data_IF_295178692741
#
_entry.id   IF_295178692741
#
_cell.length_a   1.000
_cell.length_b   1.000
_cell.length_c   1.000
_cell.angle_alpha   90.00
_cell.angle_beta   90.00
_cell.angle_gamma   90.00
#
_symmetry.space_group_name_H-M   'P 1'
#
loop_
_entity.id
_entity.type
_entity.pdbx_description
1 polymer ?
#
# COMPACT_ATOMS: atom_id res chain seq x y z
N UNK A 1 -10.51 -24.73 78.24
CA UNK A 1 -11.27 -24.54 77.44
C UNK A 1 -10.17 -24.11 76.47
N UNK A 2 -9.62 -24.41 75.65
CA UNK A 2 -9.42 -24.01 74.43
C UNK A 2 -9.98 -24.80 72.80
N UNK A 3 -10.60 -23.83 72.38
CA UNK A 3 -11.22 -24.01 71.02
C UNK A 3 -10.35 -23.54 69.75
N UNK A 4 -9.61 -24.60 68.93
CA UNK A 4 -8.91 -24.58 67.98
C UNK A 4 -9.90 -24.28 66.38
N UNK A 5 -9.50 -22.91 66.19
CA UNK A 5 -10.55 -22.39 65.04
C UNK A 5 -9.29 -22.86 64.12
N UNK A 6 -9.94 -23.94 63.18
CA UNK A 6 -9.68 -24.06 62.13
C UNK A 6 -9.66 -23.67 60.44
N UNK A 7 -9.18 -22.50 60.67
CA UNK A 7 -9.45 -21.59 59.18
C UNK A 7 -8.63 -22.33 57.77
N UNK A 8 -9.85 -22.92 57.20
CA UNK A 8 -10.20 -23.57 56.00
C UNK A 8 -10.02 -22.70 55.07
N UNK A 9 -8.91 -21.96 54.68
CA UNK A 9 -8.22 -21.29 53.33
C UNK A 9 -9.03 -22.23 51.91
N UNK A 10 -9.60 -21.59 51.59
CA UNK A 10 -10.27 -22.75 49.94
C UNK A 10 -9.44 -21.64 49.29
N UNK A 11 -8.04 -22.06 48.66
CA UNK A 11 -7.36 -21.76 47.73
C UNK A 11 -7.54 -22.26 45.99
N UNK A 12 -8.88 -20.88 45.89
CA UNK A 12 -9.87 -20.85 44.28
C UNK A 12 -8.22 -20.82 42.93
N UNK A 13 -7.21 -22.03 42.74
CA UNK A 13 -6.57 -21.82 41.70
C UNK A 13 -7.52 -21.63 40.28
N UNK A 14 -7.36 -20.19 40.12
CA UNK A 14 -8.49 -19.85 38.43
C UNK A 14 -7.47 -20.83 37.26
N UNK A 15 -8.18 -21.94 36.94
CA UNK A 15 -7.16 -22.74 36.00
C UNK A 15 -7.59 -21.40 34.50
N UNK A 16 -6.53 -20.31 33.62
CA UNK A 16 -6.04 -19.65 32.61
C UNK A 16 -6.58 -20.88 31.72
N UNK A 17 -7.21 -20.77 30.70
CA UNK A 17 -7.25 -21.83 30.34
C UNK A 17 -6.94 -21.03 28.91
N UNK A 18 -5.33 -21.50 28.03
CA UNK A 18 -5.35 -20.58 27.26
C UNK A 18 -6.09 -20.48 26.44
N UNK A 19 -6.48 -19.13 25.75
CA UNK A 19 -7.59 -18.91 24.52
C UNK A 19 -6.50 -19.57 23.59
N UNK A 20 -7.00 -19.99 22.74
CA UNK A 20 -5.73 -20.79 21.64
C UNK A 20 -6.31 -19.59 20.83
N UNK A 21 -5.01 -19.10 20.25
CA UNK A 21 -5.20 -18.17 19.25
C UNK A 21 -5.11 -18.50 17.93
N UNK A 22 -6.57 -18.82 17.42
CA UNK A 22 -7.11 -19.54 16.17
C UNK A 22 -6.45 -18.35 15.17
N UNK A 23 -5.78 -19.10 14.13
CA UNK A 23 -4.94 -18.27 13.21
C UNK A 23 -5.89 -17.79 12.55
N UNK A 24 -5.73 -16.15 12.13
CA UNK A 24 -6.88 -15.27 11.11
C UNK A 24 -7.17 -16.50 9.72
N UNK A 25 -8.17 -16.39 9.45
CA UNK A 25 -8.48 -16.67 8.23
C UNK A 25 -8.76 -15.24 7.00
N UNK A 26 -7.70 -15.84 6.00
CA UNK A 26 -7.98 -14.90 4.77
C UNK A 26 -8.97 -15.55 3.88
N UNK A 27 -10.41 -15.03 3.87
CA UNK A 27 -11.65 -15.65 3.04
C UNK A 27 -11.70 -15.41 2.01
N UNK A 28 -11.68 -14.36 1.60
CA UNK A 28 -11.81 -13.53 0.32
C UNK A 28 -11.10 -12.46 -0.23
N UNK A 29 -11.28 -12.39 -1.17
CA UNK A 29 -10.16 -10.85 -2.02
C UNK A 29 -11.37 -10.06 -2.79
N UNK A 30 -11.48 -9.34 -3.42
CA UNK A 30 -12.43 -8.41 -4.03
C UNK A 30 -11.84 -6.97 -4.39
N UNK A 31 -11.66 -7.18 -5.70
CA UNK A 31 -10.96 -5.91 -6.40
C UNK A 31 -12.34 -4.77 -6.71
N UNK A 32 -11.50 -3.39 -6.56
CA UNK A 32 -12.41 -2.53 -6.83
C UNK A 32 -11.81 -1.64 -7.65
N UNK A 33 -12.38 -1.20 -9.00
CA UNK A 33 -12.06 -0.12 -9.76
C UNK A 33 -12.15 1.58 -9.48
N UNK A 34 -11.80 2.35 -9.56
CA UNK A 34 -12.00 3.64 -9.93
C UNK A 34 -11.14 4.24 -10.60
N UNK A 35 -11.66 5.66 -11.15
CA UNK A 35 -10.51 6.45 -11.95
C UNK A 35 -9.23 6.40 -11.94
N UNK A 36 -8.50 6.57 -10.49
CA UNK A 36 -7.22 7.58 -9.98
C UNK A 36 -6.98 5.90 -9.27
N UNK A 37 -7.51 5.18 -8.95
CA UNK A 37 -7.20 4.13 -7.54
C UNK A 37 -7.73 2.49 -7.89
N UNK A 38 -6.92 1.97 -8.05
CA UNK A 38 -7.31 0.51 -7.94
C UNK A 38 -7.12 -0.23 -6.57
N UNK A 39 -8.67 -0.26 -5.83
CA UNK A 39 -8.44 -0.89 -4.42
C UNK A 39 -8.96 -2.79 -4.49
N UNK A 40 -7.81 -3.00 -3.36
CA UNK A 40 -7.92 -4.89 -3.19
C UNK A 40 -8.46 -5.07 -2.04
N UNK A 41 -9.42 -5.38 -1.63
CA UNK A 41 -9.91 -5.94 -0.18
C UNK A 41 -10.12 -7.52 -0.03
N UNK A 42 -9.36 -7.52 1.13
CA UNK A 42 -8.96 -9.26 1.85
C UNK A 42 -10.16 -8.78 3.21
N UNK A 43 -11.14 -9.97 3.05
CA UNK A 43 -12.00 -10.08 3.94
C UNK A 43 -11.36 -11.36 5.06
N UNK A 44 -11.59 -10.99 6.52
CA UNK A 44 -10.51 -11.74 7.40
C UNK A 44 -11.84 -12.27 8.37
N UNK A 45 -11.43 -12.77 8.88
CA UNK A 45 -12.29 -13.96 10.25
C UNK A 45 -12.19 -12.90 11.24
N UNK A 46 -10.58 -12.37 11.14
CA UNK A 46 -10.58 -11.90 13.31
C UNK A 46 -9.78 -10.86 12.78
N UNK A 47 -8.84 -10.14 13.62
CA UNK A 47 -7.52 -8.63 13.64
C UNK A 47 -6.47 -9.41 12.98
N UNK A 48 -5.67 -8.67 12.28
CA UNK A 48 -4.68 -9.81 11.68
C UNK A 48 -3.26 -8.40 12.03
N UNK A 49 -1.89 -8.64 12.33
CA UNK A 49 -0.87 -7.93 11.89
C UNK A 49 -0.10 -8.26 10.71
N UNK A 50 -0.10 -6.87 9.82
CA UNK A 50 0.63 -7.30 8.71
C UNK A 50 1.80 -5.58 8.20
N UNK A 51 2.76 -6.24 7.77
CA UNK A 51 3.46 -5.32 6.72
C UNK A 51 3.46 -5.46 5.24
N UNK A 52 3.99 -4.63 4.74
CA UNK A 52 3.72 -4.06 3.17
C UNK A 52 5.36 -3.45 3.28
N UNK A 53 5.60 -4.09 1.77
CA UNK A 53 6.93 -3.25 0.96
C UNK A 53 6.57 -3.85 -0.51
N UNK A 54 7.58 -3.02 -1.28
CA UNK A 54 7.65 -2.99 -2.69
C UNK A 54 9.13 -3.67 -2.68
N UNK A 55 9.01 -4.63 -4.06
CA UNK A 55 10.45 -4.92 -4.98
C UNK A 55 10.71 -4.56 -5.83
N UNK A 56 11.55 -4.13 -6.42
CA UNK A 56 11.40 -3.51 -8.17
C UNK A 56 12.48 -4.19 -8.76
N UNK A 57 12.03 -4.41 -9.52
CA UNK A 57 12.92 -5.16 -11.25
C UNK A 57 13.14 -6.90 -10.76
N UNK A 58 11.70 -7.57 -11.13
CA UNK A 58 10.33 -7.10 -11.50
C UNK A 58 9.63 -6.09 -10.21
N UNK A 59 8.73 -4.89 -10.91
CA UNK A 59 7.99 -4.59 -9.71
C UNK A 59 6.85 -5.69 -8.94
N UNK A 60 6.96 -5.71 -7.93
CA UNK A 60 6.31 -6.91 -6.71
C UNK A 60 5.40 -6.00 -5.14
N UNK A 61 4.79 -6.32 -4.99
CA UNK A 61 4.01 -5.73 -3.74
C UNK A 61 3.51 -6.84 -3.11
N UNK A 62 4.03 -6.93 -1.80
CA UNK A 62 4.39 -8.10 -0.54
C UNK A 62 4.06 -7.59 0.25
N UNK A 63 2.57 -8.80 0.85
CA UNK A 63 1.84 -8.61 1.82
C UNK A 63 2.37 -9.76 2.98
N UNK A 64 2.92 -9.31 4.29
CA UNK A 64 2.56 -10.50 4.84
C UNK A 64 1.89 -10.12 6.30
N UNK A 65 0.93 -11.32 6.66
CA UNK A 65 0.34 -11.30 7.59
C UNK A 65 0.55 -11.82 8.59
N UNK A 66 0.77 -11.83 9.62
CA UNK A 66 1.29 -12.67 10.91
C UNK A 66 -0.22 -13.23 11.66
N UNK A 67 0.11 -15.18 11.65
CA UNK A 67 -0.94 -15.57 12.17
C UNK A 67 -2.14 -15.85 11.85
N UNK A 68 -2.09 -15.96 9.69
CA UNK A 68 -2.95 -15.77 9.25
C UNK A 68 -3.01 -17.21 8.22
N UNK A 69 -4.13 -17.74 7.95
CA UNK A 69 -3.94 -18.71 7.14
C UNK A 69 -4.65 -18.16 5.76
N UNK A 70 -4.62 -18.69 4.59
CA UNK A 70 -5.38 -18.39 3.46
C UNK A 70 -6.54 -19.80 3.12
N UNK A 71 -8.01 -19.12 3.26
CA UNK A 71 -9.03 -19.96 3.16
C UNK A 71 -9.58 -19.77 1.57
N UNK A 72 -9.26 -18.26 1.16
CA UNK A 72 -10.23 -18.03 -0.12
C UNK A 72 -9.09 -18.53 -1.63
N UNK A 73 -9.87 -18.54 -2.34
CA UNK A 73 -9.62 -18.88 -3.79
C UNK A 73 -8.97 -17.36 -4.39
N UNK A 74 -7.97 -16.87 -4.94
CA UNK A 74 -8.06 -15.35 -5.55
C UNK A 74 -7.99 -15.70 -7.55
N UNK A 75 -8.09 -17.18 -7.68
CA UNK A 75 -8.48 -17.19 -8.95
C UNK A 75 -9.56 -16.88 -9.84
N UNK A 76 -10.92 -16.24 -8.84
CA UNK A 76 -11.67 -15.14 -9.61
C UNK A 76 -11.49 -14.01 -9.91
N UNK A 77 -10.03 -13.43 -9.41
CA UNK A 77 -10.19 -11.85 -9.36
C UNK A 77 -9.82 -11.23 -10.97
N UNK A 78 -11.32 -10.73 -11.29
CA UNK A 78 -10.79 -10.12 -12.58
C UNK A 78 -9.43 -8.91 -12.42
N UNK A 79 -8.27 -9.54 -12.97
CA UNK A 79 -6.84 -8.62 -13.13
C UNK A 79 -6.64 -7.90 -14.42
N UNK A 80 -7.96 -8.33 -15.62
CA UNK A 80 -7.47 -7.71 -16.73
C UNK A 80 -7.26 -6.46 -16.85
N UNK A 81 -6.29 -5.69 -17.91
CA UNK A 81 -6.70 -4.27 -17.27
C UNK A 81 -6.69 -3.53 -16.20
N UNK A 82 -5.98 -3.90 -15.01
CA UNK A 82 -5.23 -3.74 -14.21
C UNK A 82 -3.64 -3.20 -13.90
N UNK A 83 -3.33 -2.72 -12.69
CA UNK A 83 -1.80 -2.71 -12.45
C UNK A 83 -1.45 -4.18 -12.00
N UNK A 84 -2.24 -4.80 -11.83
CA UNK A 84 -1.54 -6.19 -10.99
C UNK A 84 -1.28 -7.31 -12.24
N UNK A 85 -0.84 -8.02 -12.33
CA UNK A 85 -0.75 -9.15 -13.31
C UNK A 85 -0.91 -10.54 -13.01
N UNK A 86 -0.66 -10.63 -11.50
CA UNK A 86 -1.10 -12.02 -10.65
C UNK A 86 -0.71 -11.79 -9.43
N UNK A 87 -1.83 -12.55 -8.93
CA UNK A 87 -1.54 -12.69 -6.99
C UNK A 87 -0.80 -14.12 -7.20
N UNK A 88 -0.16 -14.12 -6.37
CA UNK A 88 -0.13 -14.99 -5.75
C UNK A 88 0.59 -15.46 -4.14
N UNK A 89 0.06 -16.31 -3.61
CA UNK A 89 0.37 -16.61 -1.48
C UNK A 89 0.88 -18.08 -1.38
N UNK A 90 1.23 -18.02 -0.41
CA UNK A 90 1.89 -18.74 0.04
C UNK A 90 2.02 -19.08 1.82
N UNK A 91 2.16 -20.30 2.35
CA UNK A 91 3.24 -19.93 3.55
C UNK A 91 4.67 -18.86 4.13
N UNK A 92 4.52 -18.70 4.82
CA UNK A 92 5.55 -17.89 5.23
C UNK A 92 5.95 -17.95 6.69
N UNK A 93 7.45 -17.97 7.04
CA UNK A 93 7.51 -18.20 8.23
C UNK A 93 6.60 -19.62 9.40
N UNK A 94 6.46 -19.37 10.49
CA UNK A 94 5.34 -20.39 10.89
C UNK A 94 4.57 -19.48 11.66
N UNK A 95 3.33 -20.02 10.63
CA UNK A 95 1.74 -19.63 10.64
C UNK A 95 1.89 -18.78 9.98
N UNK A 96 1.89 -17.85 9.17
CA UNK A 96 1.70 -16.43 8.48
C UNK A 96 1.72 -16.81 7.24
N UNK A 97 0.66 -16.23 6.64
CA UNK A 97 0.55 -16.05 4.92
C UNK A 97 0.93 -14.81 4.16
N UNK A 98 1.90 -15.12 3.06
CA UNK A 98 2.79 -14.20 2.52
C UNK A 98 1.81 -14.17 1.06
N UNK A 99 1.56 -12.49 0.72
CA UNK A 99 0.70 -12.55 -0.45
C UNK A 99 1.81 -11.44 -1.42
N UNK A 100 1.55 -11.75 -2.82
CA UNK A 100 2.39 -11.23 -3.74
C UNK A 100 1.65 -10.87 -4.59
N UNK A 101 1.54 -9.33 -5.27
CA UNK A 101 1.24 -8.92 -6.15
C UNK A 101 2.35 -8.82 -7.16
N UNK A 102 1.99 -9.33 -8.43
CA UNK A 102 3.27 -8.93 -9.46
C UNK A 102 2.62 -7.85 -10.26
N UNK A 103 3.46 -6.74 -10.23
CA UNK A 103 2.78 -5.18 -11.27
C UNK A 103 3.26 -5.28 -12.11
N UNK A 104 2.52 -4.32 -13.08
CA UNK A 104 2.98 -4.14 -14.57
C UNK A 104 3.84 -3.03 -14.41
N UNK A 105 4.00 -2.30 -13.10
CA UNK A 105 4.78 -0.93 -12.92
C UNK A 105 4.61 -0.69 -11.44
N UNK A 106 5.31 0.30 -10.77
CA UNK A 106 5.25 0.90 -9.91
C UNK A 106 4.01 1.63 -9.34
N UNK A 107 3.86 1.32 -8.08
CA UNK A 107 2.59 1.99 -7.22
C UNK A 107 2.62 2.76 -6.20
N UNK A 108 2.21 3.27 -5.80
CA UNK A 108 2.15 4.08 -4.33
C UNK A 108 1.00 3.68 -3.78
N UNK A 109 1.08 2.86 -2.72
CA UNK A 109 0.62 2.10 -1.74
C UNK A 109 0.02 2.92 -0.52
N UNK A 110 -1.12 2.77 -0.29
CA UNK A 110 -2.39 2.74 0.93
C UNK A 110 -2.59 1.90 1.32
N UNK A 111 -2.62 1.37 2.77
CA UNK A 111 -3.38 0.35 2.95
C UNK A 111 -3.41 0.51 4.59
N UNK A 112 -5.07 -0.57 5.08
CA UNK A 112 -5.31 0.09 6.47
C UNK A 112 -6.06 -1.04 6.58
N UNK A 113 -6.63 -0.97 8.00
CA UNK A 113 -7.59 -2.60 8.16
C UNK A 113 -8.90 -1.81 8.95
N UNK A 114 -10.10 -2.57 8.32
CA UNK A 114 -11.35 -1.98 8.56
C UNK A 114 -12.01 -2.88 9.83
N UNK A 115 -12.06 -2.29 10.94
CA UNK A 115 -12.86 -3.20 11.73
C UNK A 115 -14.40 -3.26 11.36
N UNK A 116 -15.02 -4.75 12.42
CA UNK A 116 -16.38 -5.01 11.63
C UNK A 116 -17.12 -3.82 12.13
N UNK A 117 -17.67 -3.88 11.45
CA UNK A 117 -18.73 -2.40 10.81
C UNK A 117 -19.89 -3.16 9.79
N UNK A 118 -21.27 -2.82 10.65
CA UNK A 118 -22.44 -3.40 9.19
C UNK A 118 -23.00 -4.41 8.77
N UNK A 119 -22.33 -5.30 9.71
CA UNK A 119 -22.51 -7.03 9.32
C UNK A 119 -21.00 -7.55 8.59
N UNK A 120 -20.14 -7.00 7.86
CA UNK A 120 -18.96 -7.07 7.50
C UNK A 120 -17.88 -7.01 8.89
N UNK A 121 -17.10 -8.47 8.79
CA UNK A 121 -16.24 -8.70 9.54
C UNK A 121 -14.30 -7.43 9.24
N UNK A 122 -13.84 -8.26 9.68
CA UNK A 122 -12.58 -7.44 9.77
C UNK A 122 -11.80 -7.56 7.94
N UNK A 123 -11.00 -6.52 7.70
CA UNK A 123 -10.83 -6.26 6.23
C UNK A 123 -9.77 -5.31 5.92
N UNK A 124 -8.72 -5.96 5.48
CA UNK A 124 -7.35 -5.31 5.10
C UNK A 124 -7.60 -4.72 3.71
N UNK A 125 -7.55 -3.48 3.31
CA UNK A 125 -7.83 -2.58 2.21
C UNK A 125 -6.38 -2.33 1.74
N UNK A 126 -6.08 -2.79 0.43
CA UNK A 126 -5.05 -1.69 -0.03
C UNK A 126 -5.18 -0.95 -1.39
N UNK A 127 -5.07 -0.07 -1.57
CA UNK A 127 -5.42 1.32 -2.18
C UNK A 127 -3.94 1.44 -2.81
N UNK A 128 -3.82 1.09 -4.39
CA UNK A 128 -3.00 1.15 -5.28
C UNK A 128 -2.95 2.11 -6.65
N UNK A 129 -2.82 3.39 -6.40
CA UNK A 129 -2.70 4.23 -7.04
C UNK A 129 -1.07 3.86 -7.99
N UNK A 130 -1.30 3.93 -9.62
CA UNK A 130 -0.63 3.65 -10.99
C UNK A 130 0.68 4.80 -10.26
N UNK A 131 1.86 4.94 -9.76
CA UNK A 131 3.04 6.22 -9.44
C UNK A 131 3.16 6.51 -11.40
N UNK A 132 2.77 7.87 -11.48
CA UNK A 132 3.20 8.23 -13.08
C UNK A 132 4.88 7.97 -12.94
N UNK A 133 5.39 7.57 -14.00
CA UNK A 133 7.12 7.60 -14.11
C UNK A 133 7.76 8.32 -13.45
N UNK A 134 8.94 7.83 -12.42
CA UNK A 134 9.10 9.30 -11.82
C UNK A 134 9.86 10.37 -12.92
N UNK A 135 8.88 11.39 -12.70
CA UNK A 135 10.11 12.60 -13.61
C UNK A 135 11.11 12.17 -13.24
N UNK A 136 12.01 12.03 -14.27
CA UNK A 136 13.10 12.28 -14.31
C UNK A 136 13.61 13.58 -13.28
N UNK A 137 14.16 13.76 -12.31
CA UNK A 137 14.24 15.04 -11.45
C UNK A 137 15.37 15.41 -12.08
N UNK A 138 15.05 16.32 -13.27
CA UNK A 138 16.06 17.08 -14.32
C UNK A 138 17.62 17.37 -13.06
N UNK A 139 18.39 16.48 -12.58
CA UNK A 139 19.77 17.20 -11.86
C UNK A 139 20.00 18.39 -12.89
N UNK A 140 20.19 19.45 -11.38
CA UNK A 140 20.53 20.98 -11.78
C UNK A 140 21.84 20.44 -12.75
N UNK A 141 22.30 20.50 -13.95
CA UNK A 141 23.21 20.77 -14.78
C UNK A 141 24.32 21.46 -13.79
N UNK A 142 24.81 20.42 -13.04
CA UNK A 142 26.00 21.27 -12.37
C UNK A 142 27.52 21.10 -13.90
N UNK A 143 27.74 22.15 -14.18
CA UNK A 143 28.67 22.62 -15.15
C UNK A 143 30.22 21.89 -14.79
N UNK A 144 30.26 20.86 -15.12
CA UNK A 144 31.27 19.99 -15.13
C UNK A 144 32.05 20.71 -15.97
N UNK A 145 32.59 21.49 -16.14
CA UNK A 145 33.23 21.70 -17.21
C UNK A 145 33.78 20.93 -18.27
N UNK A 146 33.14 21.08 -19.23
CA UNK A 146 33.78 20.53 -20.85
C UNK A 146 33.91 21.86 -21.12
N UNK A 147 35.25 21.80 -22.04
CA UNK A 147 35.34 23.03 -22.58
C UNK A 147 34.97 23.12 -24.05
N UNK A 148 34.39 23.98 -24.61
CA UNK A 148 33.65 23.82 -26.25
C UNK A 148 32.80 23.49 -26.33
N UNK A 149 31.28 23.52 -26.00
CA UNK A 149 30.03 23.12 -26.51
C UNK A 149 29.57 24.52 -26.49
N UNK A 150 29.12 25.27 -27.78
CA UNK A 150 28.60 26.25 -28.19
C UNK A 150 27.03 25.71 -27.44
N UNK A 151 26.57 27.03 -26.86
CA UNK A 151 25.15 27.20 -26.21
C UNK A 151 24.42 27.19 -27.18
N UNK A 152 23.18 26.42 -27.66
CA UNK A 152 22.48 26.48 -28.36
C UNK A 152 21.23 26.82 -27.63
N UNK A 153 20.72 28.66 -27.66
CA UNK A 153 19.30 28.68 -26.95
C UNK A 153 18.32 28.87 -28.03
N UNK A 154 17.95 28.15 -27.54
CA UNK A 154 16.61 28.13 -28.37
C UNK A 154 15.28 29.22 -27.85
N UNK A 155 15.28 30.12 -27.92
CA UNK A 155 13.90 31.22 -27.73
C UNK A 155 12.85 31.00 -28.59
N UNK A 156 11.64 30.05 -27.72
CA UNK A 156 10.70 30.25 -28.32
C UNK A 156 9.90 31.43 -27.79
N UNK A 157 9.05 32.32 -28.83
CA UNK A 157 8.40 33.35 -28.51
C UNK A 157 6.85 32.93 -28.93
N UNK A 158 6.24 32.02 -27.42
CA UNK A 158 5.14 31.65 -27.30
C UNK A 158 4.35 32.79 -27.61
N UNK A 159 4.22 33.87 -27.32
CA UNK A 159 3.19 35.26 -27.36
C UNK A 159 3.78 36.38 -27.98
N UNK A 160 2.76 37.06 -29.10
CA UNK A 160 2.45 37.87 -30.20
C UNK A 160 1.89 38.05 -30.70
N UNK A 161 1.60 39.30 -31.39
CA UNK A 161 0.40 38.79 -32.58
C UNK A 161 -1.14 40.10 -31.39
N UNK A 162 -2.00 39.32 -31.44
CA UNK A 162 -3.42 39.87 -30.24
C UNK A 162 -3.55 39.72 -28.64
N UNK A 163 -2.18 38.62 -28.41
CA UNK A 163 -1.61 38.26 -27.31
C UNK A 163 -0.29 38.75 -26.73
N UNK A 164 0.00 39.61 -25.75
CA UNK A 164 0.76 40.46 -25.49
C UNK A 164 1.71 39.48 -24.72
N UNK A 165 1.38 38.20 -24.00
CA UNK A 165 1.90 37.81 -22.95
C UNK A 165 1.47 38.23 -21.65
N UNK A 166 2.82 37.87 -20.80
CA UNK A 166 2.57 38.98 -19.32
C UNK A 166 3.16 40.13 -19.57
N UNK A 167 2.98 40.93 -18.44
CA UNK A 167 2.66 42.40 -18.49
C UNK A 167 3.37 42.70 -17.12
N UNK A 168 4.81 43.29 -17.21
CA UNK A 168 5.15 43.52 -15.68
C UNK A 168 4.91 45.03 -15.29
N UNK A 169 5.30 45.01 -14.20
CA UNK A 169 4.54 46.43 -12.78
C UNK A 169 4.75 47.96 -13.74
N UNK A 170 5.64 47.95 -15.07
CA UNK A 170 6.09 49.08 -15.40
C UNK A 170 5.59 49.27 -16.97
N UNK A 171 4.21 47.86 -17.37
CA UNK A 171 4.09 47.87 -18.68
C UNK A 171 5.23 47.26 -19.77
N UNK A 172 6.19 47.02 -19.51
CA UNK A 172 7.27 45.61 -20.32
C UNK A 172 6.36 44.63 -20.98
N UNK A 173 6.14 44.26 -22.02
CA UNK A 173 5.60 43.28 -22.34
C UNK A 173 6.45 42.03 -22.84
N UNK A 174 6.63 40.43 -22.63
CA UNK A 174 7.34 39.09 -22.66
C UNK A 174 8.26 39.75 -23.67
N UNK A 175 7.29 40.24 -25.00
CA UNK A 175 8.06 39.40 -26.37
C UNK A 175 8.58 41.00 -26.63
N UNK A 176 8.63 42.22 -25.65
CA UNK A 176 10.00 43.77 -25.96
C UNK A 176 11.07 43.33 -25.43
#
# INVERSE_FOLDING_TARGET
HRRHLLNLILASAAFALPFGASATQIRNARLLRSDDKLRLVFDLSGPVQYKTFSLSAPERLIIDLSGANLSGDFSQLALSNTVIRAIRSGHFGQGDTRIVLDLSGPVQLNSFLLQPQDGQGHRLVLDLKTAAPPSKKLEPFTDKAHPKRDIIVVVDPGHGGKDPGAVGAKGEREKD
#
